data_IF_283329557881
#
_entry.id   IF_283329557881
#
_cell.length_a   1.000
_cell.length_b   1.000
_cell.length_c   1.000
_cell.angle_alpha   90.00
_cell.angle_beta   90.00
_cell.angle_gamma   90.00
#
_symmetry.space_group_name_H-M   'P 1'
#
loop_
_entity.id
_entity.type
_entity.pdbx_description
1 polymer ?
#
# COMPACT_ATOMS: atom_id res chain seq x y z
N UNK A 1 6.28 -1.22 -20.89
CA UNK A 1 5.55 -2.28 -20.56
C UNK A 1 4.61 -2.74 -19.90
N UNK A 2 4.35 -1.71 -18.77
CA UNK A 2 3.35 -1.32 -18.23
C UNK A 2 1.72 -1.19 -18.71
N UNK A 3 1.35 -0.60 -19.63
CA UNK A 3 0.22 -0.38 -20.69
C UNK A 3 -0.37 -1.60 -21.03
N UNK A 4 0.77 -2.21 -21.63
CA UNK A 4 0.50 -3.44 -22.47
C UNK A 4 -0.25 -4.59 -21.32
N UNK A 5 0.59 -4.37 -20.20
CA UNK A 5 0.24 -5.44 -19.13
C UNK A 5 -1.17 -5.68 -18.51
N UNK A 6 -2.16 -4.07 -18.32
CA UNK A 6 -2.61 -3.74 -17.78
C UNK A 6 -3.71 -3.63 -18.95
N UNK A 7 -3.89 -3.54 -20.54
CA UNK A 7 -4.85 -3.75 -21.63
C UNK A 7 -4.99 -5.37 -21.74
N UNK A 8 -3.84 -6.10 -21.11
CA UNK A 8 -4.54 -7.53 -21.38
C UNK A 8 -5.10 -7.97 -19.87
N UNK A 9 -4.68 -7.52 -18.97
CA UNK A 9 -5.76 -7.94 -18.36
C UNK A 9 -7.25 -7.35 -18.04
N UNK A 10 -7.28 -6.22 -18.58
CA UNK A 10 -8.64 -6.08 -18.90
C UNK A 10 -9.43 -6.97 -20.40
N UNK A 11 -8.33 -7.25 -21.00
CA UNK A 11 -8.80 -8.58 -22.31
C UNK A 11 -9.36 -9.79 -21.69
N UNK A 12 -8.45 -9.82 -20.18
CA UNK A 12 -9.12 -11.11 -19.21
C UNK A 12 -10.12 -10.97 -18.40
N UNK A 13 -11.06 -9.67 -18.39
CA UNK A 13 -11.79 -9.02 -17.44
C UNK A 13 -11.50 -8.75 -15.98
N UNK A 14 -9.99 -8.72 -16.20
CA UNK A 14 -9.97 -8.08 -14.16
C UNK A 14 -9.78 -6.66 -14.64
N UNK A 15 -10.93 -6.52 -13.23
CA UNK A 15 -11.10 -5.25 -13.02
C UNK A 15 -11.06 -4.28 -12.02
N UNK A 16 -10.06 -5.24 -10.79
CA UNK A 16 -8.78 -4.53 -9.88
C UNK A 16 -7.56 -4.79 -10.43
N UNK A 17 -7.05 -3.87 -9.62
CA UNK A 17 -5.58 -4.14 -9.88
C UNK A 17 -4.83 -3.93 -8.71
N UNK A 18 -4.55 -4.80 -7.90
CA UNK A 18 -3.48 -4.69 -6.96
C UNK A 18 -2.16 -4.08 -7.18
N UNK A 19 -1.91 -2.90 -6.21
CA UNK A 19 -0.64 -2.11 -6.18
C UNK A 19 0.26 -2.23 -5.22
N UNK A 20 1.04 -2.46 -4.62
CA UNK A 20 1.98 -1.63 -3.74
C UNK A 20 3.42 -0.37 -3.88
N UNK A 21 3.49 0.06 -2.81
CA UNK A 21 4.30 1.18 -3.50
C UNK A 21 5.75 0.87 -3.18
N UNK A 22 5.86 -0.24 -2.08
CA UNK A 22 7.52 -0.66 -1.60
C UNK A 22 7.86 0.47 -0.95
N UNK A 23 7.68 1.73 -0.78
CA UNK A 23 8.65 2.65 -0.33
C UNK A 23 9.37 2.91 0.41
N UNK A 24 8.42 2.03 1.22
CA UNK A 24 9.34 1.43 2.72
C UNK A 24 9.82 0.30 3.11
N UNK A 25 10.45 -0.24 1.87
CA UNK A 25 10.67 -1.93 2.23
C UNK A 25 12.43 -1.01 1.52
N UNK A 26 13.35 -2.33 2.39
CA UNK A 26 14.55 -2.20 1.84
C UNK A 26 15.08 -3.84 2.04
N UNK A 27 14.11 -4.88 1.94
CA UNK A 27 14.22 -5.72 2.17
C UNK A 27 15.81 -6.13 1.13
N UNK A 28 16.78 -6.81 2.08
CA UNK A 28 18.02 -7.16 1.06
C UNK A 28 18.75 -6.05 0.70
N UNK A 29 18.29 -4.84 0.80
CA UNK A 29 19.47 -3.88 0.30
C UNK A 29 18.76 -3.18 -0.66
N UNK A 30 17.67 -4.21 -1.15
CA UNK A 30 17.01 -4.01 -2.38
C UNK A 30 15.69 -2.46 -2.18
N UNK A 31 15.99 -1.05 -2.51
CA UNK A 31 15.35 0.04 -1.97
C UNK A 31 14.48 0.17 -2.93
N UNK A 32 13.08 0.54 -3.06
CA UNK A 32 12.34 0.62 -4.30
C UNK A 32 12.88 1.70 -4.81
N UNK A 33 12.57 1.22 -6.38
CA UNK A 33 12.75 1.72 -7.63
C UNK A 33 12.50 2.34 -9.01
N UNK A 34 11.45 3.07 -9.55
CA UNK A 34 11.32 2.71 -10.62
C UNK A 34 11.85 3.67 -11.79
N UNK A 35 11.24 3.64 -12.88
CA UNK A 35 11.83 5.03 -14.25
C UNK A 35 11.90 6.52 -13.22
N UNK A 36 11.32 6.98 -12.52
CA UNK A 36 11.36 7.86 -11.70
C UNK A 36 12.61 8.06 -10.34
N UNK A 37 13.24 7.00 -10.63
CA UNK A 37 14.38 6.50 -9.76
C UNK A 37 14.47 6.11 -7.86
N UNK A 38 14.79 6.10 -7.07
CA UNK A 38 14.48 5.28 -5.83
C UNK A 38 13.00 6.23 -5.05
N UNK A 39 12.58 6.09 -4.35
CA UNK A 39 11.95 6.54 -3.76
C UNK A 39 12.13 7.46 -2.38
N UNK A 40 13.59 7.19 -2.24
CA UNK A 40 14.39 8.06 -1.42
C UNK A 40 15.55 8.32 -1.77
N UNK A 41 15.79 9.43 -1.88
CA UNK A 41 16.84 10.02 -2.60
C UNK A 41 18.46 9.25 -2.17
N UNK A 42 18.71 9.31 -0.93
CA UNK A 42 19.30 8.26 -0.08
C UNK A 42 19.32 7.37 0.64
N UNK A 43 18.43 6.92 0.10
CA UNK A 43 18.00 5.38 0.45
C UNK A 43 17.69 5.29 2.26
N UNK A 44 17.66 6.90 2.74
CA UNK A 44 17.33 7.02 4.33
C UNK A 44 15.79 7.33 4.35
N UNK A 45 14.90 6.38 4.83
CA UNK A 45 13.35 5.85 4.88
C UNK A 45 12.84 7.28 5.04
N UNK A 46 11.92 7.90 4.76
CA UNK A 46 11.00 8.98 5.51
C UNK A 46 11.91 10.46 5.66
N UNK A 47 13.11 10.75 5.20
CA UNK A 47 13.64 11.39 5.31
C UNK A 47 13.71 12.59 3.73
N UNK A 48 14.15 12.50 2.92
CA UNK A 48 13.88 12.91 1.59
C UNK A 48 13.24 12.27 0.59
N UNK A 49 12.13 12.28 0.30
CA UNK A 49 11.22 11.47 -0.87
C UNK A 49 11.28 12.42 -2.13
N UNK A 50 11.45 11.20 -2.84
CA UNK A 50 11.66 11.67 -4.36
C UNK A 50 10.33 12.11 -5.21
N UNK A 51 10.44 13.00 -5.40
CA UNK A 51 9.07 13.58 -6.00
C UNK A 51 9.01 12.66 -7.77
N UNK A 52 9.63 12.30 -8.19
CA UNK A 52 10.14 11.81 -9.47
C UNK A 52 9.80 10.09 -9.01
N UNK A 53 10.08 9.58 -8.44
CA UNK A 53 9.09 7.85 -8.21
C UNK A 53 7.74 7.64 -7.93
N UNK A 54 7.33 9.19 -6.91
CA UNK A 54 5.81 9.17 -7.10
C UNK A 54 5.35 9.70 -8.90
N UNK A 55 5.34 10.95 -8.77
CA UNK A 55 5.06 10.95 -9.86
C UNK A 55 5.00 9.80 -11.45
N UNK A 56 5.93 8.85 -11.43
CA UNK A 56 5.92 7.52 -12.11
C UNK A 56 4.67 6.71 -11.84
N UNK A 57 5.11 6.88 -10.40
CA UNK A 57 3.09 6.11 -10.01
C UNK A 57 1.72 7.05 -10.35
N UNK A 58 2.18 7.68 -10.76
CA UNK A 58 0.86 8.49 -11.18
C UNK A 58 0.42 8.60 -12.45
N UNK A 59 1.57 8.52 -13.16
CA UNK A 59 0.90 7.75 -14.05
C UNK A 59 0.50 6.90 -14.70
N UNK A 60 1.11 5.79 -13.79
CA UNK A 60 0.22 4.16 -13.79
C UNK A 60 -1.05 4.34 -13.29
N UNK A 61 -1.25 4.97 -12.17
CA UNK A 61 -2.54 5.14 -11.47
C UNK A 61 -3.21 6.23 -12.39
N UNK A 62 -3.01 6.75 -13.29
CA UNK A 62 -3.85 7.51 -14.05
C UNK A 62 -4.63 6.67 -15.11
N UNK A 63 -3.77 5.86 -15.94
CA UNK A 63 -3.97 4.84 -17.16
C UNK A 63 -5.32 3.85 -16.39
N UNK A 64 -4.49 3.30 -14.84
CA UNK A 64 -5.59 2.10 -14.52
C UNK A 64 -6.78 2.68 -14.51
N UNK A 65 -6.93 4.00 -13.56
CA UNK A 65 -8.01 4.93 -13.70
C UNK A 65 -9.02 5.40 -15.15
N UNK A 66 -8.02 5.60 -16.01
CA UNK A 66 -8.85 5.97 -17.27
C UNK A 66 -9.04 4.65 -18.01
N UNK A 67 -8.89 3.63 -17.79
CA UNK A 67 -9.62 2.16 -17.89
C UNK A 67 -10.57 1.59 -16.93
N UNK A 68 -10.82 2.09 -16.45
CA UNK A 68 -11.83 2.09 -15.21
C UNK A 68 -11.56 0.82 -14.06
N UNK A 69 -10.22 0.39 -14.25
CA UNK A 69 -10.40 -0.32 -12.99
C UNK A 69 -9.67 0.43 -11.50
N UNK A 70 -10.39 -0.51 -10.49
CA UNK A 70 -10.31 -0.34 -9.33
C UNK A 70 -8.85 -0.32 -8.49
N UNK A 71 -8.01 0.67 -7.82
CA UNK A 71 -7.03 0.35 -7.38
C UNK A 71 -6.53 0.01 -6.03
N UNK A 72 -6.55 -1.42 -5.92
CA UNK A 72 -6.53 -1.31 -4.32
C UNK A 72 -4.51 -1.92 -4.38
N UNK A 73 -4.29 -0.86 -3.22
CA UNK A 73 -3.14 0.00 -3.03
C UNK A 73 -2.63 -0.37 -1.53
N UNK A 74 -2.06 -1.10 -1.52
CA UNK A 74 -0.81 -0.94 -0.20
C UNK A 74 0.36 -0.11 0.14
N UNK A 75 0.54 1.08 1.33
CA UNK A 75 1.94 1.53 1.51
C UNK A 75 2.91 0.64 1.31
N UNK A 76 2.81 -0.59 2.23
CA UNK A 76 4.07 -1.35 2.59
C UNK A 76 3.76 -2.85 2.96
N UNK A 77 4.63 -3.78 3.42
CA UNK A 77 4.81 -5.06 4.01
C UNK A 77 5.17 -4.86 5.27
N UNK A 78 4.47 -5.75 5.90
CA UNK A 78 4.19 -6.23 7.57
C UNK A 78 5.64 -5.78 8.02
N UNK A 79 6.92 -6.18 7.42
CA UNK A 79 8.74 -6.46 7.18
C UNK A 79 8.81 -5.16 7.27
N UNK A 80 8.70 -3.72 7.12
CA UNK A 80 8.65 -2.68 6.43
C UNK A 80 8.54 -1.82 8.32
N UNK A 81 7.82 -2.17 9.07
CA UNK A 81 7.58 -1.91 10.50
C UNK A 81 7.12 -2.81 11.63
N UNK A 82 8.52 -2.65 12.38
CA UNK A 82 8.95 -3.36 13.36
C UNK A 82 8.12 -3.31 14.66
N UNK A 83 8.21 -2.19 14.79
CA UNK A 83 7.87 -1.66 16.02
C UNK A 83 7.13 -0.21 15.94
N UNK A 84 6.58 0.16 17.48
CA UNK A 84 5.73 2.19 17.09
C UNK A 84 6.68 3.08 17.09
N UNK A 85 8.28 2.87 16.96
CA UNK A 85 8.68 3.87 16.85
C UNK A 85 8.98 4.54 15.30
N UNK A 86 8.19 3.66 14.92
CA UNK A 86 8.49 4.29 13.20
C UNK A 86 6.88 4.57 12.70
N UNK A 87 5.89 3.84 14.03
CA UNK A 87 4.48 4.60 13.23
C UNK A 87 4.03 5.98 12.74
N UNK A 88 4.86 6.99 13.47
CA UNK A 88 4.49 8.49 12.89
C UNK A 88 5.38 9.01 12.07
N UNK A 89 6.26 8.17 11.51
CA UNK A 89 6.46 8.03 9.99
C UNK A 89 5.82 7.40 9.04
N UNK A 90 5.22 6.19 9.37
CA UNK A 90 4.42 5.39 8.86
C UNK A 90 2.92 6.43 8.30
N UNK A 91 2.87 6.89 9.36
CA UNK A 91 1.56 7.76 9.19
C UNK A 91 1.48 8.79 8.53
N UNK A 92 3.02 9.57 8.53
CA UNK A 92 3.12 10.48 7.57
C UNK A 92 3.20 9.99 6.02
N UNK A 93 3.78 9.47 5.79
CA UNK A 93 3.83 8.62 4.55
C UNK A 93 2.13 8.09 4.13
N UNK A 94 1.25 7.65 4.80
CA UNK A 94 0.21 7.45 4.21
C UNK A 94 -0.64 8.27 3.95
N UNK A 95 -0.77 9.56 5.03
CA UNK A 95 -1.40 10.89 4.57
C UNK A 95 -0.68 11.23 2.94
N UNK A 96 0.74 11.51 2.47
CA UNK A 96 0.74 11.53 1.39
C UNK A 96 0.71 10.65 0.69
N UNK A 97 0.46 9.54 0.33
CA UNK A 97 -0.40 8.23 -0.37
C UNK A 97 -1.82 8.68 -0.86
N UNK A 98 -2.69 8.93 0.40
CA UNK A 98 -3.73 9.40 0.38
C UNK A 98 -4.37 10.99 -0.11
N UNK A 99 -3.47 12.20 0.16
CA UNK A 99 -3.46 13.00 -0.71
C UNK A 99 -3.03 12.76 -2.00
N UNK A 100 -2.30 11.60 -2.50
CA UNK A 100 -2.03 12.02 -4.07
C UNK A 100 -2.71 10.77 -5.27
N UNK A 101 -3.49 9.88 -3.91
CA UNK A 101 -4.28 8.72 -4.54
C UNK A 101 -5.82 8.83 -4.30
N UNK A 102 -6.33 9.77 -2.99
CA UNK A 102 -7.88 9.56 -2.63
C UNK A 102 -8.54 10.46 -3.42
N UNK A 103 -8.00 10.95 -4.69
CA UNK A 103 -9.31 11.59 -5.79
C UNK A 103 -9.44 10.42 -6.57
N UNK A 104 -8.78 9.20 -6.78
CA UNK A 104 -8.90 7.98 -7.77
C UNK A 104 -9.81 6.63 -7.44
N UNK A 105 -10.02 5.95 -7.92
CA UNK A 105 -11.21 4.85 -7.86
C UNK A 105 -10.20 4.10 -6.83
N UNK A 106 -9.90 4.02 -5.81
CA UNK A 106 -9.00 3.49 -4.67
C UNK A 106 -9.31 2.91 -3.55
N UNK A 107 -9.15 1.63 -3.39
CA UNK A 107 -9.47 0.78 -1.98
C UNK A 107 -8.25 0.59 -1.81
N UNK A 108 -8.12 0.83 0.05
CA UNK A 108 -6.97 0.40 0.33
C UNK A 108 -6.55 -0.78 1.24
N UNK A 109 -5.24 -1.31 1.19
CA UNK A 109 -4.58 -2.81 1.63
C UNK A 109 -3.60 -1.81 2.77
N UNK A 110 -4.05 -1.41 3.46
CA UNK A 110 -2.80 -0.64 4.27
C UNK A 110 -1.24 -1.28 4.38
N UNK A 111 -1.42 -1.83 4.82
CA UNK A 111 -0.27 -3.30 4.61
C UNK A 111 -0.13 -4.48 4.10
N UNK A 112 0.77 -5.10 3.39
CA UNK A 112 0.65 -6.85 3.26
C UNK A 112 1.19 -7.38 4.26
N UNK A 113 0.67 -8.63 4.11
CA UNK A 113 1.54 -9.45 5.53
C UNK A 113 1.72 -8.89 6.68
N UNK A 114 0.66 -8.52 7.02
CA UNK A 114 0.99 -6.85 8.18
C UNK A 114 1.22 -7.71 9.74
N UNK A 115 0.76 -8.45 9.81
CA UNK A 115 1.17 -10.03 11.03
C UNK A 115 2.03 -10.86 10.80
N UNK A 116 3.17 -10.64 9.92
CA UNK A 116 4.21 -11.89 9.68
C UNK A 116 5.25 -11.50 10.63
N UNK A 117 5.15 -12.36 11.90
CA UNK A 117 5.49 -12.37 13.24
C UNK A 117 7.00 -12.99 12.95
N UNK A 118 7.04 -13.90 11.76
CA UNK A 118 8.50 -14.45 11.40
C UNK A 118 9.72 -13.31 11.09
N UNK A 119 8.81 -12.46 10.03
CA UNK A 119 9.58 -11.52 9.47
C UNK A 119 9.87 -9.47 10.90
N UNK A 120 9.01 -10.50 12.00
CA UNK A 120 9.30 -9.32 12.85
C UNK A 120 8.25 -7.92 12.72
N UNK A 121 6.97 -8.23 12.17
CA UNK A 121 6.16 -6.99 12.04
C UNK A 121 5.17 -6.75 12.85
N UNK A 122 5.05 -5.07 13.38
CA UNK A 122 4.12 -5.20 14.50
C UNK A 122 2.71 -5.22 13.38
N UNK A 123 1.98 -6.03 13.39
CA UNK A 123 0.42 -6.53 13.52
C UNK A 123 -0.28 -4.68 13.92
N UNK A 124 -0.55 -4.48 15.09
CA UNK A 124 -0.96 -3.69 15.70
C UNK A 124 -0.65 -1.96 14.82
N UNK A 125 0.65 -2.10 14.80
CA UNK A 125 1.00 -0.64 14.73
C UNK A 125 0.54 -0.60 13.03
N UNK A 126 0.38 -1.31 12.46
CA UNK A 126 -0.11 -1.47 10.73
C UNK A 126 -1.69 -1.13 10.71
N UNK A 127 -2.44 -1.90 12.11
CA UNK A 127 -3.88 -0.94 12.49
C UNK A 127 -4.04 0.58 12.60
N UNK A 128 -3.28 0.66 13.93
CA UNK A 128 -3.45 2.60 13.71
C UNK A 128 -3.08 3.08 12.31
N UNK A 129 -2.27 2.23 11.56
CA UNK A 129 -1.61 3.19 10.36
C UNK A 129 -2.72 3.33 9.33
N UNK A 130 -4.05 2.15 9.06
CA UNK A 130 -5.10 2.23 8.74
C UNK A 130 -5.90 2.45 9.26
N UNK A 131 -6.58 2.57 10.61
CA UNK A 131 -7.21 3.72 11.20
C UNK A 131 -6.76 5.21 10.99
N UNK A 132 -6.15 5.36 10.92
CA UNK A 132 -5.04 6.56 10.33
C UNK A 132 -5.92 7.43 9.11
N UNK A 133 -5.71 6.77 8.43
CA UNK A 133 -5.83 6.20 6.61
C UNK A 133 -7.59 6.23 7.02
N UNK A 134 -8.27 5.81 7.30
CA UNK A 134 -9.77 5.82 7.29
C UNK A 134 -10.58 7.07 8.06
N UNK A 135 -9.35 7.93 9.02
CA UNK A 135 -9.70 8.97 9.78
C UNK A 135 -9.58 10.08 9.01
N UNK A 136 -8.38 10.48 8.03
CA UNK A 136 -8.30 11.19 6.75
C UNK A 136 -8.87 11.13 5.71
N UNK A 137 -9.40 9.80 4.70
CA UNK A 137 -10.14 9.76 3.96
C UNK A 137 -11.40 10.11 4.29
N UNK A 138 -11.75 11.54 3.41
CA UNK A 138 -12.79 12.05 3.16
C UNK A 138 -14.11 11.41 2.69
N UNK A 139 -13.84 9.81 1.53
CA UNK A 139 -15.23 9.11 1.58
C UNK A 139 -15.23 7.90 2.17
N UNK A 140 -14.01 7.84 2.99
CA UNK A 140 -14.57 6.73 3.99
C UNK A 140 -14.60 5.30 3.14
N UNK A 141 -13.56 5.24 2.20
CA UNK A 141 -13.62 4.03 1.61
C UNK A 141 -13.08 2.75 1.82
N UNK A 142 -13.36 1.83 1.44
CA UNK A 142 -12.90 0.64 2.03
C UNK A 142 -11.23 0.43 2.00
N UNK A 143 -10.80 0.04 3.31
CA UNK A 143 -9.87 -0.12 4.04
C UNK A 143 -9.81 -1.28 4.59
N UNK A 144 -8.64 -1.90 4.37
CA UNK A 144 -8.44 -3.56 5.14
C UNK A 144 -6.80 -3.92 5.11
N UNK A 145 -6.31 -4.91 5.99
CA UNK A 145 -4.82 -4.83 5.51
C UNK A 145 -4.62 -6.31 4.74
N UNK A 146 -3.71 -6.73 4.35
CA UNK A 146 -3.37 -7.87 3.62
C UNK A 146 -2.65 -9.29 4.91
N UNK A 147 -2.60 -9.72 5.48
CA UNK A 147 -2.61 -10.70 6.36
C UNK A 147 -1.47 -11.89 5.72
N UNK A 148 -0.60 -12.42 6.76
CA UNK A 148 0.32 -13.31 6.08
C UNK A 148 -0.30 -14.89 6.27
N UNK A 149 0.39 -16.39 6.26
CA UNK A 149 -0.56 -17.37 5.88
C UNK A 149 -1.48 -17.95 7.52
N UNK A 150 -0.69 -16.96 8.30
CA UNK A 150 -1.91 -17.55 10.06
C UNK A 150 -3.44 -17.02 9.83
N UNK A 151 -3.48 -16.35 8.70
CA UNK A 151 -5.09 -15.88 8.65
C UNK A 151 -6.16 -15.34 9.54
N UNK A 152 -5.51 -14.65 10.25
CA UNK A 152 -6.49 -14.26 11.81
C UNK A 152 -7.32 -12.70 10.98
N UNK A 153 -8.56 -13.19 11.34
CA UNK A 153 -9.92 -11.96 11.68
C UNK A 153 -9.91 -11.42 12.60
N UNK A 154 -9.10 -10.44 12.75
CA UNK A 154 -9.03 -9.36 14.29
C UNK A 154 -9.37 -8.43 14.22
N UNK A 155 -9.70 -7.92 13.26
CA UNK A 155 -10.38 -6.14 13.50
C UNK A 155 -11.62 -6.52 12.49
N UNK A 156 -12.60 -7.41 12.72
CA UNK A 156 -13.56 -7.34 11.91
C UNK A 156 -14.78 -6.35 12.82
N UNK A 157 -14.45 -6.22 13.74
CA UNK A 157 -15.22 -5.11 15.01
C UNK A 157 -15.19 -3.61 14.28
N UNK A 158 -14.13 -3.44 13.60
CA UNK A 158 -13.53 -2.18 13.64
C UNK A 158 -13.83 -1.32 12.49
N UNK A 159 -14.39 -0.38 12.54
CA UNK A 159 -14.93 0.90 11.42
C UNK A 159 -14.18 0.57 9.79
N UNK A 160 -12.87 1.11 10.24
CA UNK A 160 -11.73 1.11 8.93
C UNK A 160 -11.28 -0.13 8.72
N UNK A 161 -11.97 -1.45 8.75
CA UNK A 161 -11.61 -2.60 8.51
C UNK A 161 -12.55 -3.13 8.12
N UNK A 162 -12.84 -2.79 6.12
CA UNK A 162 -14.19 -2.54 5.58
C UNK A 162 -14.20 -3.97 4.90
N UNK A 163 -13.21 -4.55 4.73
CA UNK A 163 -13.35 -6.06 4.03
C UNK A 163 -12.54 -6.88 4.45
N UNK A 164 -12.16 -8.45 4.56
CA UNK A 164 -10.92 -9.34 5.01
C UNK A 164 -10.11 -9.24 3.71
N UNK A 165 -8.81 -9.19 3.65
CA UNK A 165 -7.90 -10.42 2.58
C UNK A 165 -6.98 -11.08 3.49
N UNK A 166 -6.92 -12.30 2.41
CA UNK A 166 -6.15 -13.51 3.47
C UNK A 166 -5.43 -14.00 1.93
N UNK A 167 -4.03 -14.44 2.96
CA UNK A 167 -3.27 -15.24 1.69
C UNK A 167 -3.36 -16.79 2.56
N UNK A 168 -3.50 -17.45 1.34
CA UNK A 168 -4.00 -19.04 1.50
C UNK A 168 -2.76 -20.10 0.63
N UNK A 169 -2.53 -19.41 -0.47
CA UNK A 169 -1.86 -20.61 -1.23
C UNK A 169 -0.62 -19.88 -1.95
N UNK A 170 0.31 -20.57 -2.26
CA UNK A 170 1.66 -20.08 -3.11
C UNK A 170 2.39 -20.70 -4.20
#
# INVERSE_FOLDING_TARGET
>A
MFKGMIDRRLEQGFTVWKAETFANNNEQGNPARNEGGPAWNNDDFFTDLNPAFWQNIDQRIEYLASKGMVISMAQGIGRSMKNASAESDHKRLARYILARYGAYPTVWITAQEFNDMAAGACGQCWAHVAEYVYDFDPYKRANSMHNAYTNPIVYHDQLWYGFVTLQQSH
#
